data_IF_581651648175
#
_entry.id   IF_581651648175
#
_cell.length_a   1.000
_cell.length_b   1.000
_cell.length_c   1.000
_cell.angle_alpha   90.00
_cell.angle_beta   90.00
_cell.angle_gamma   90.00
#
_symmetry.space_group_name_H-M   'P 1'
#
loop_
_entity.id
_entity.type
_entity.pdbx_description
1 polymer ?
#
# COMPACT_ATOMS: atom_id res chain seq x y z
N UNK A 1 -31.12 87.96 -89.92
CA UNK A 1 -30.10 86.63 -90.13
C UNK A 1 -29.05 86.45 -89.34
N UNK A 2 -29.20 85.83 -88.57
CA UNK A 2 -28.65 84.30 -88.36
C UNK A 2 -27.20 84.10 -88.68
N UNK A 3 -26.06 83.71 -87.92
CA UNK A 3 -26.35 82.74 -86.99
C UNK A 3 -25.03 82.96 -85.66
N UNK A 4 -25.15 82.33 -84.66
CA UNK A 4 -23.73 82.12 -83.76
C UNK A 4 -23.70 81.21 -83.66
N UNK A 5 -22.61 80.38 -82.84
CA UNK A 5 -21.36 79.19 -82.87
C UNK A 5 -21.87 77.83 -82.54
N UNK A 6 -21.59 76.73 -83.28
CA UNK A 6 -21.37 75.56 -82.92
C UNK A 6 -20.49 75.21 -82.22
N UNK A 7 -19.91 74.84 -81.09
CA UNK A 7 -18.84 74.38 -79.89
C UNK A 7 -19.02 72.76 -80.36
N UNK A 8 -18.12 72.12 -80.51
CA UNK A 8 -18.03 70.88 -80.44
C UNK A 8 -17.57 70.01 -78.98
N UNK A 9 -18.42 70.22 -78.33
CA UNK A 9 -18.70 69.02 -77.42
C UNK A 9 -18.20 67.76 -77.16
N UNK A 10 -16.87 67.66 -77.00
CA UNK A 10 -16.82 65.78 -77.91
C UNK A 10 -16.66 65.21 -76.40
N UNK A 11 -17.89 64.41 -75.86
CA UNK A 11 -17.75 63.67 -75.10
C UNK A 11 -17.39 62.07 -74.85
N UNK A 12 -16.15 62.07 -74.24
CA UNK A 12 -15.46 60.54 -73.91
C UNK A 12 -16.30 59.90 -73.59
N UNK A 13 -17.48 58.96 -74.40
CA UNK A 13 -17.89 58.11 -73.33
C UNK A 13 -17.30 56.90 -72.80
N UNK A 14 -16.94 56.61 -71.24
CA UNK A 14 -16.21 55.52 -70.65
C UNK A 14 -17.72 54.66 -70.54
N UNK A 15 -17.19 53.35 -70.85
CA UNK A 15 -17.79 52.35 -71.23
C UNK A 15 -18.37 51.79 -69.82
N UNK A 16 -19.34 52.62 -68.74
CA UNK A 16 -18.98 52.21 -67.46
C UNK A 16 -20.09 50.55 -67.50
N UNK A 17 -21.16 50.16 -68.50
CA UNK A 17 -21.51 48.73 -68.40
C UNK A 17 -20.27 47.59 -68.71
N UNK A 18 -19.36 47.69 -68.98
CA UNK A 18 -18.19 46.68 -68.93
C UNK A 18 -17.94 46.17 -67.35
N UNK A 19 -17.72 47.35 -67.15
CA UNK A 19 -17.41 47.33 -65.23
C UNK A 19 -18.20 47.06 -64.27
N UNK A 20 -19.30 47.11 -64.39
CA UNK A 20 -20.44 45.99 -63.92
C UNK A 20 -20.35 44.82 -63.80
N UNK A 21 -20.24 44.28 -65.05
CA UNK A 21 -20.44 42.75 -65.46
C UNK A 21 -19.27 42.05 -64.79
N UNK A 22 -17.59 42.66 -64.72
CA UNK A 22 -16.24 42.24 -64.01
C UNK A 22 -17.09 42.34 -62.62
N UNK A 23 -17.65 43.14 -62.41
CA UNK A 23 -17.68 43.26 -60.72
C UNK A 23 -18.70 42.34 -60.29
N UNK A 24 -19.62 41.95 -61.05
CA UNK A 24 -20.93 41.34 -60.38
C UNK A 24 -19.88 39.69 -60.59
N UNK A 25 -19.73 39.01 -61.76
CA UNK A 25 -18.93 37.98 -62.04
C UNK A 25 -17.65 38.06 -60.80
N UNK A 26 -17.34 38.67 -60.22
CA UNK A 26 -16.42 38.33 -59.12
C UNK A 26 -17.31 38.77 -58.04
N UNK A 27 -18.47 39.52 -57.72
CA UNK A 27 -19.05 38.66 -56.72
C UNK A 27 -20.18 37.45 -56.59
N UNK A 28 -20.17 36.72 -57.25
CA UNK A 28 -20.81 35.62 -57.61
C UNK A 28 -19.49 34.42 -57.44
N UNK A 29 -18.82 34.74 -58.06
CA UNK A 29 -17.65 33.95 -57.43
C UNK A 29 -17.10 33.60 -56.39
N UNK A 30 -17.49 34.72 -55.58
CA UNK A 30 -16.36 35.30 -54.04
C UNK A 30 -18.53 34.23 -53.61
N UNK A 31 -18.95 35.06 -54.08
CA UNK A 31 -20.38 34.01 -52.67
C UNK A 31 -20.29 32.93 -53.27
N UNK A 32 -20.25 31.87 -54.42
CA UNK A 32 -20.16 30.66 -54.55
C UNK A 32 -19.36 29.61 -53.90
N UNK A 33 -17.64 30.53 -53.41
CA UNK A 33 -16.55 30.39 -53.04
C UNK A 33 -17.41 30.73 -51.25
N UNK A 34 -17.69 31.44 -51.23
CA UNK A 34 -18.28 31.11 -49.53
C UNK A 34 -19.30 30.07 -49.08
N UNK A 35 -20.43 30.09 -50.01
CA UNK A 35 -21.50 29.46 -49.81
C UNK A 35 -20.48 28.00 -49.91
N UNK A 36 -20.06 27.42 -50.71
CA UNK A 36 -18.64 26.12 -50.94
C UNK A 36 -18.38 26.30 -49.43
N UNK A 37 -17.21 26.80 -48.57
CA UNK A 37 -17.10 26.94 -47.50
C UNK A 37 -17.84 26.36 -46.33
N UNK A 38 -18.96 27.26 -46.35
CA UNK A 38 -20.37 27.33 -45.23
C UNK A 38 -20.76 25.90 -45.24
N UNK A 39 -20.84 25.03 -46.78
CA UNK A 39 -21.48 23.73 -46.79
C UNK A 39 -20.66 22.52 -46.07
N UNK A 40 -19.11 22.75 -46.80
CA UNK A 40 -17.77 21.76 -46.16
C UNK A 40 -18.04 22.04 -44.36
N UNK A 41 -17.70 23.51 -43.71
CA UNK A 41 -17.70 23.28 -42.49
C UNK A 41 -19.26 22.66 -41.55
N UNK A 42 -20.37 22.74 -42.16
CA UNK A 42 -21.41 22.21 -42.12
C UNK A 42 -21.70 21.30 -42.19
N UNK A 43 -20.88 20.04 -43.12
CA UNK A 43 -20.51 18.34 -43.07
C UNK A 43 -19.47 18.34 -42.33
N UNK A 44 -18.51 18.79 -41.64
CA UNK A 44 -17.79 18.57 -41.03
C UNK A 44 -18.12 18.70 -39.43
N UNK A 45 -19.16 19.45 -38.89
CA UNK A 45 -19.40 19.57 -37.97
C UNK A 45 -20.63 18.87 -37.67
N UNK A 46 -21.27 17.84 -38.68
CA UNK A 46 -22.00 17.05 -38.71
C UNK A 46 -21.45 15.69 -38.08
N UNK A 47 -20.20 15.65 -38.88
CA UNK A 47 -19.18 14.56 -38.35
C UNK A 47 -18.61 14.13 -37.40
N UNK A 48 -18.06 15.68 -36.74
CA UNK A 48 -17.99 15.53 -35.03
C UNK A 48 -18.87 15.29 -34.11
N UNK A 49 -20.07 15.74 -34.56
CA UNK A 49 -20.91 15.85 -33.58
C UNK A 49 -21.70 14.46 -33.41
N UNK A 50 -21.40 13.62 -35.31
CA UNK A 50 -21.62 12.02 -34.87
C UNK A 50 -20.63 11.48 -34.28
N UNK A 51 -19.45 11.41 -34.25
CA UNK A 51 -18.66 10.76 -33.32
C UNK A 51 -18.41 10.94 -31.98
N UNK A 52 -19.14 12.40 -31.73
CA UNK A 52 -19.23 13.07 -30.07
C UNK A 52 -20.62 11.89 -29.98
N UNK A 53 -21.50 11.47 -30.43
CA UNK A 53 -22.72 11.04 -29.90
C UNK A 53 -22.35 9.44 -29.75
N UNK A 54 -21.42 8.95 -30.69
CA UNK A 54 -21.12 7.24 -31.04
C UNK A 54 -20.47 7.36 -29.45
N UNK A 55 -19.38 7.91 -29.35
CA UNK A 55 -18.48 8.21 -28.19
C UNK A 55 -19.43 8.41 -26.89
N UNK A 56 -20.22 9.27 -27.01
CA UNK A 56 -20.78 8.86 -25.28
C UNK A 56 -21.98 8.50 -25.37
N UNK A 57 -22.44 7.14 -26.56
CA UNK A 57 -23.14 6.36 -26.35
C UNK A 57 -22.09 5.03 -25.77
N UNK A 58 -21.13 4.89 -26.14
CA UNK A 58 -20.21 4.08 -25.48
C UNK A 58 -19.59 4.34 -23.92
N UNK A 59 -19.41 5.59 -23.60
CA UNK A 59 -19.05 5.65 -22.36
C UNK A 59 -20.50 5.84 -21.15
N UNK A 60 -21.75 5.61 -22.02
CA UNK A 60 -23.11 5.54 -21.01
C UNK A 60 -22.93 4.33 -21.06
N UNK A 61 -23.05 3.25 -21.96
CA UNK A 61 -23.04 2.06 -21.80
C UNK A 61 -21.83 1.04 -21.33
N UNK A 62 -20.45 1.65 -20.89
CA UNK A 62 -19.73 1.29 -19.96
C UNK A 62 -20.23 1.61 -18.32
N UNK A 63 -20.73 2.92 -18.40
CA UNK A 63 -21.07 3.33 -17.19
C UNK A 63 -22.33 2.85 -16.85
N UNK A 64 -23.51 1.90 -17.43
CA UNK A 64 -24.25 1.06 -17.18
C UNK A 64 -23.64 -0.15 -16.48
N UNK A 65 -22.80 -0.83 -17.35
CA UNK A 65 -22.24 -2.04 -17.14
C UNK A 65 -21.17 -2.13 -15.45
N UNK A 66 -20.66 -1.23 -15.19
CA UNK A 66 -19.96 -0.70 -13.98
C UNK A 66 -20.52 -0.39 -12.71
N UNK A 67 -22.07 0.07 -12.87
CA UNK A 67 -23.24 0.09 -12.18
C UNK A 67 -23.61 -1.30 -11.53
N UNK A 68 -24.13 -2.00 -12.61
CA UNK A 68 -24.73 -3.00 -12.41
C UNK A 68 -23.28 -4.40 -11.83
N UNK A 69 -22.14 -4.43 -12.58
CA UNK A 69 -21.33 -4.99 -11.96
C UNK A 69 -20.80 -4.35 -9.95
N UNK A 70 -21.01 -2.79 -9.96
CA UNK A 70 -20.99 -2.77 -8.44
C UNK A 70 -22.17 -3.21 -7.80
N UNK A 71 -23.21 -3.43 -8.58
CA UNK A 71 -24.62 -3.51 -7.51
C UNK A 71 -24.23 -5.58 -7.03
N UNK A 72 -23.69 -5.86 -7.69
CA UNK A 72 -23.44 -7.37 -7.84
C UNK A 72 -22.67 -7.69 -6.84
N UNK A 73 -21.54 -7.07 -6.65
CA UNK A 73 -20.35 -7.14 -5.64
C UNK A 73 -20.78 -6.59 -4.20
N UNK A 74 -21.48 -5.66 -4.61
CA UNK A 74 -22.69 -5.07 -3.34
C UNK A 74 -23.36 -6.24 -2.80
N UNK A 75 -23.94 -7.01 -3.46
CA UNK A 75 -25.05 -8.01 -3.02
C UNK A 75 -24.01 -9.16 -2.64
N UNK A 76 -22.92 -9.60 -3.21
CA UNK A 76 -22.14 -10.35 -2.23
C UNK A 76 -22.13 -10.18 -0.97
N UNK A 77 -22.27 -11.13 -0.20
CA UNK A 77 -22.01 -11.98 1.40
C UNK A 77 -21.18 -11.12 1.72
N UNK A 78 -21.42 -10.21 3.19
CA UNK A 78 -19.61 -9.95 2.83
C UNK A 78 -19.22 -11.09 3.77
N UNK A 79 -17.75 -11.33 3.27
CA UNK A 79 -17.31 -12.56 3.69
C UNK A 79 -17.96 -13.61 4.45
N UNK A 80 -18.25 -15.07 3.70
CA UNK A 80 -19.26 -15.99 3.91
C UNK A 80 -18.85 -16.27 5.09
N UNK A 81 -19.87 -16.20 6.34
CA UNK A 81 -19.79 -16.57 8.07
C UNK A 81 -18.76 -17.85 7.80
N UNK A 82 -18.39 -18.58 7.19
CA UNK A 82 -17.60 -19.79 7.33
C UNK A 82 -16.35 -19.07 7.43
N UNK A 83 -16.00 -17.98 6.56
CA UNK A 83 -14.60 -17.70 6.66
C UNK A 83 -14.02 -16.65 7.73
N UNK A 84 -15.39 -15.80 8.24
CA UNK A 84 -15.51 -15.05 9.56
C UNK A 84 -15.24 -16.40 11.01
N UNK A 85 -15.96 -17.82 10.91
CA UNK A 85 -15.72 -18.31 11.95
C UNK A 85 -14.42 -19.31 11.59
N UNK A 86 -13.81 -19.63 10.74
CA UNK A 86 -12.40 -19.75 10.64
C UNK A 86 -11.40 -18.92 10.38
N UNK A 87 -11.50 -17.78 10.38
CA UNK A 87 -10.77 -16.75 10.89
C UNK A 87 -10.73 -16.52 12.79
N UNK A 88 -11.79 -16.45 13.08
CA UNK A 88 -11.79 -16.15 15.06
C UNK A 88 -11.04 -17.69 15.17
N UNK A 89 -11.28 -19.07 14.77
CA UNK A 89 -10.70 -20.09 15.45
C UNK A 89 -9.07 -19.88 15.08
N UNK A 90 -8.45 -19.74 14.05
CA UNK A 90 -7.25 -19.41 13.55
C UNK A 90 -7.09 -18.45 15.00
N UNK A 91 -7.28 -17.08 15.37
CA UNK A 91 -7.03 -16.43 16.37
C UNK A 91 -6.83 -16.91 17.48
N UNK A 92 -8.25 -17.91 17.65
CA UNK A 92 -8.03 -18.42 19.26
C UNK A 92 -6.70 -19.90 19.34
N UNK A 93 -6.14 -20.30 18.51
CA UNK A 93 -5.44 -21.30 18.12
C UNK A 93 -4.17 -20.57 17.76
N UNK A 94 -4.24 -19.35 17.55
CA UNK A 94 -2.82 -18.49 18.09
C UNK A 94 -2.51 -18.10 19.30
N UNK A 95 -3.61 -17.33 20.09
CA UNK A 95 -3.71 -17.29 21.66
C UNK A 95 -3.66 -18.52 22.46
N UNK A 96 -3.77 -19.46 21.77
CA UNK A 96 -3.41 -21.04 22.83
C UNK A 96 -2.14 -21.13 22.54
N UNK A 97 -1.36 -21.24 21.22
CA UNK A 97 -0.30 -21.52 21.09
C UNK A 97 1.01 -20.46 21.59
N UNK A 98 0.35 -19.21 21.66
CA UNK A 98 1.39 -18.73 22.45
C UNK A 98 1.17 -18.39 23.85
N UNK A 99 0.04 -18.69 24.31
CA UNK A 99 0.16 -18.88 26.04
C UNK A 99 0.85 -20.12 26.52
N UNK A 100 0.92 -21.13 25.81
CA UNK A 100 1.44 -22.70 25.90
C UNK A 100 2.99 -22.37 25.62
N UNK A 101 3.49 -21.84 25.08
CA UNK A 101 4.95 -21.17 24.54
C UNK A 101 5.16 -20.53 25.87
N UNK A 102 4.73 -19.26 26.71
CA UNK A 102 5.12 -18.61 27.58
C UNK A 102 5.40 -19.59 28.62
N UNK A 103 4.04 -20.29 28.89
CA UNK A 103 4.31 -21.24 29.87
C UNK A 103 5.57 -22.04 30.33
N UNK A 104 5.49 -22.39 28.75
CA UNK A 104 7.06 -23.54 28.71
C UNK A 104 7.88 -22.49 29.33
N UNK A 105 8.34 -21.18 28.67
CA UNK A 105 9.37 -20.89 29.47
C UNK A 105 9.78 -19.93 30.75
N UNK A 106 8.66 -20.30 31.56
CA UNK A 106 8.76 -20.14 33.01
C UNK A 106 8.61 -21.05 33.63
N UNK A 107 9.16 -22.93 32.61
CA UNK A 107 9.59 -23.23 34.00
C UNK A 107 10.78 -23.85 33.86
N UNK A 108 11.62 -22.86 32.86
CA UNK A 108 13.19 -23.24 32.44
C UNK A 108 13.71 -21.54 33.32
N UNK A 109 14.66 -22.22 33.86
CA UNK A 109 15.42 -21.17 34.82
C UNK A 109 16.97 -21.40 34.31
N UNK A 110 17.66 -20.55 34.12
CA UNK A 110 18.98 -19.65 33.72
C UNK A 110 20.12 -19.58 34.97
N UNK A 111 20.45 -20.57 35.24
CA UNK A 111 21.80 -20.44 36.24
C UNK A 111 23.36 -19.97 35.38
N UNK A 112 23.48 -18.55 36.20
CA UNK A 112 24.75 -18.01 35.31
C UNK A 112 25.83 -17.90 36.49
N UNK A 113 27.06 -18.00 36.02
CA UNK A 113 28.42 -17.55 36.90
C UNK A 113 28.81 -18.90 37.11
N UNK A 114 28.59 -20.03 36.88
CA UNK A 114 29.20 -21.73 37.52
C UNK A 114 29.92 -22.10 36.88
N UNK A 115 31.51 -21.41 37.65
CA UNK A 115 32.72 -22.59 37.00
C UNK A 115 32.43 -23.63 36.27
N UNK A 116 33.04 -24.27 35.14
CA UNK A 116 32.94 -25.37 34.74
C UNK A 116 34.04 -26.36 34.73
N UNK A 117 33.49 -27.87 35.33
CA UNK A 117 34.95 -28.60 35.44
C UNK A 117 34.41 -29.90 34.59
N UNK A 118 35.73 -30.60 34.43
CA UNK A 118 35.13 -31.93 33.80
C UNK A 118 34.30 -33.01 34.36
N UNK A 119 33.85 -33.65 33.46
CA UNK A 119 32.56 -34.82 34.40
C UNK A 119 31.88 -34.30 35.65
N UNK A 120 31.48 -33.05 35.21
CA UNK A 120 30.14 -32.43 36.28
C UNK A 120 29.52 -33.22 35.87
N UNK A 121 27.80 -33.45 37.15
CA UNK A 121 26.81 -33.78 36.89
C UNK A 121 25.85 -32.16 36.92
N UNK A 122 25.33 -31.51 35.72
CA UNK A 122 24.32 -30.44 35.64
C UNK A 122 23.19 -30.81 37.07
N UNK A 123 22.36 -31.92 36.85
CA UNK A 123 21.12 -32.19 37.77
C UNK A 123 21.84 -31.93 39.29
N UNK A 124 23.03 -32.15 39.51
CA UNK A 124 23.48 -32.76 40.58
C UNK A 124 23.92 -31.17 41.43
N UNK A 125 24.44 -30.11 40.41
CA UNK A 125 24.95 -29.02 40.55
C UNK A 125 23.49 -27.88 40.82
N UNK A 126 22.75 -28.07 39.94
CA UNK A 126 21.69 -27.78 40.47
C UNK A 126 20.41 -28.10 41.45
N UNK A 127 20.60 -29.01 41.98
CA UNK A 127 20.31 -29.90 43.39
C UNK A 127 20.80 -29.16 44.58
N UNK A 128 22.23 -29.41 44.60
CA UNK A 128 23.46 -28.35 45.50
C UNK A 128 23.45 -26.67 45.90
N UNK A 129 22.43 -25.69 44.55
CA UNK A 129 22.29 -24.61 44.46
C UNK A 129 21.26 -24.34 45.25
N UNK A 130 19.78 -25.39 44.56
CA UNK A 130 18.66 -24.90 45.20
C UNK A 130 18.68 -25.46 46.57
N UNK A 131 19.46 -26.18 47.54
CA UNK A 131 19.69 -26.25 49.09
C UNK A 131 20.37 -24.95 49.58
N UNK A 132 21.11 -24.73 48.93
CA UNK A 132 21.80 -23.45 49.04
C UNK A 132 20.68 -22.46 49.37
N UNK A 133 20.26 -22.06 48.24
CA UNK A 133 18.85 -20.98 48.36
C UNK A 133 17.88 -21.60 49.29
N UNK A 134 17.78 -22.60 50.19
CA UNK A 134 16.59 -23.11 50.72
C UNK A 134 16.10 -23.71 50.08
N UNK A 135 15.71 -24.04 48.88
CA UNK A 135 14.37 -25.05 47.67
C UNK A 135 15.49 -26.74 48.14
N UNK A 136 14.36 -27.40 48.71
CA UNK A 136 14.39 -28.78 48.50
C UNK A 136 13.74 -29.15 47.01
N UNK A 137 14.93 -29.31 46.11
CA UNK A 137 14.81 -30.33 44.89
C UNK A 137 15.29 -31.23 44.87
N UNK A 138 14.37 -32.12 44.60
CA UNK A 138 14.66 -33.76 43.88
C UNK A 138 14.66 -33.93 42.86
N UNK A 139 15.18 -35.21 42.34
CA UNK A 139 15.64 -35.40 41.01
C UNK A 139 14.49 -35.12 39.82
N UNK A 140 13.30 -35.97 40.21
CA UNK A 140 11.84 -35.94 39.70
C UNK A 140 11.10 -34.24 39.27
N UNK A 141 12.07 -32.99 40.32
CA UNK A 141 11.79 -31.80 40.31
C UNK A 141 12.25 -31.87 39.01
N UNK A 142 13.18 -32.11 38.34
CA UNK A 142 14.31 -31.68 37.43
C UNK A 142 14.21 -32.22 36.06
N UNK A 143 13.52 -31.57 34.93
CA UNK A 143 12.89 -32.17 34.22
C UNK A 143 14.49 -32.36 33.11
N UNK A 144 15.57 -31.36 33.01
CA UNK A 144 16.36 -31.56 32.36
C UNK A 144 17.23 -30.01 32.85
N UNK A 145 18.47 -30.40 32.81
CA UNK A 145 20.30 -29.55 33.26
C UNK A 145 20.87 -29.79 31.84
N UNK A 146 21.01 -29.22 31.42
CA UNK A 146 22.51 -28.87 30.41
C UNK A 146 22.93 -27.60 30.67
N UNK A 147 24.43 -27.62 30.34
CA UNK A 147 25.00 -26.31 30.22
C UNK A 147 24.91 -25.44 28.48
N UNK A 148 24.70 -24.20 28.64
CA UNK A 148 24.18 -23.42 27.54
C UNK A 148 25.13 -22.37 26.84
N UNK A 149 25.83 -22.63 25.77
CA UNK A 149 27.15 -22.20 24.89
C UNK A 149 28.19 -22.72 25.02
N UNK A 150 29.43 -22.30 24.54
CA UNK A 150 30.34 -22.41 24.36
C UNK A 150 31.20 -22.55 25.72
N UNK A 151 31.56 -23.73 25.79
CA UNK A 151 32.80 -23.74 26.98
C UNK A 151 33.69 -22.79 27.25
N UNK A 152 34.15 -21.93 28.58
CA UNK A 152 34.80 -20.53 28.92
C UNK A 152 35.85 -21.20 29.36
N UNK A 153 37.87 -21.21 28.57
CA UNK A 153 38.63 -21.38 28.81
C UNK A 153 38.66 -21.14 30.36
N UNK A 154 39.67 -22.00 30.85
CA UNK A 154 39.53 -21.86 32.38
C UNK A 154 40.62 -20.78 32.75
N UNK A 155 40.48 -20.26 34.03
CA UNK A 155 40.51 -19.33 34.50
C UNK A 155 42.42 -19.23 35.16
N UNK A 156 43.08 -18.73 33.77
CA UNK A 156 44.43 -19.25 33.79
C UNK A 156 45.11 -18.92 32.74
N UNK A 157 44.76 -19.38 31.31
CA UNK A 157 45.70 -19.79 30.59
C UNK A 157 45.24 -18.28 29.25
N UNK A 158 44.37 -17.27 29.93
CA UNK A 158 44.56 -15.87 29.37
C UNK A 158 45.89 -14.88 29.62
N UNK A 159 46.84 -15.13 28.79
CA UNK A 159 47.71 -13.73 28.70
C UNK A 159 47.11 -12.58 28.65
N UNK A 160 48.21 -11.70 29.41
CA UNK A 160 47.78 -10.69 30.01
C UNK A 160 47.39 -9.59 29.03
N UNK A 161 46.51 -9.13 28.93
CA UNK A 161 46.30 -7.23 28.66
C UNK A 161 45.85 -7.66 27.29
N UNK A 162 44.78 -8.38 26.66
CA UNK A 162 43.56 -8.07 25.92
C UNK A 162 42.57 -7.67 26.35
N UNK A 163 42.34 -6.35 26.63
CA UNK A 163 40.84 -6.42 27.14
C UNK A 163 39.83 -6.59 25.67
N UNK A 164 38.75 -7.52 26.08
CA UNK A 164 38.04 -7.85 24.65
C UNK A 164 37.61 -6.85 23.71
N UNK A 165 38.24 -6.91 22.68
CA UNK A 165 38.13 -6.24 21.78
C UNK A 165 36.41 -6.34 21.48
N UNK A 166 36.16 -4.60 21.67
CA UNK A 166 35.04 -4.32 21.20
C UNK A 166 34.47 -4.99 20.05
N UNK A 167 34.12 -6.34 19.59
CA UNK A 167 33.06 -6.71 18.58
C UNK A 167 31.87 -5.54 18.37
N UNK A 168 31.76 -4.49 17.23
CA UNK A 168 31.14 -3.66 17.15
C UNK A 168 29.72 -4.39 17.19
N UNK A 169 28.90 -4.19 18.11
CA UNK A 169 27.55 -4.46 17.91
C UNK A 169 27.00 -3.82 16.67
N UNK A 170 26.86 -3.92 15.33
CA UNK A 170 26.27 -3.73 14.62
C UNK A 170 24.64 -3.16 15.36
N UNK A 171 24.05 -2.33 14.85
CA UNK A 171 22.33 -2.70 15.54
C UNK A 171 21.78 -3.51 14.41
N UNK A 172 21.29 -4.38 14.92
CA UNK A 172 20.13 -4.91 14.00
C UNK A 172 20.59 -6.79 13.54
N UNK A 173 21.70 -7.42 13.90
CA UNK A 173 21.52 -8.70 13.15
C UNK A 173 20.47 -9.61 14.51
N UNK A 174 19.36 -10.23 14.18
CA UNK A 174 18.73 -11.19 14.48
C UNK A 174 18.79 -12.44 15.25
N UNK A 175 18.24 -12.56 16.38
CA UNK A 175 18.69 -13.85 16.54
C UNK A 175 18.04 -15.55 15.89
N UNK A 176 19.08 -16.18 15.71
CA UNK A 176 18.70 -17.38 15.19
C UNK A 176 18.09 -18.57 15.92
N UNK A 177 16.44 -18.09 15.21
CA UNK A 177 15.87 -19.20 15.65
C UNK A 177 14.99 -19.96 14.98
N UNK A 178 15.20 -21.68 14.94
CA UNK A 178 15.01 -22.48 14.01
C UNK A 178 15.77 -23.38 12.87
N UNK A 179 15.27 -24.58 12.95
CA UNK A 179 16.37 -25.77 12.39
C UNK A 179 15.74 -25.97 10.78
N UNK A 180 17.15 -25.70 10.19
CA UNK A 180 17.42 -26.31 8.88
C UNK A 180 16.17 -26.75 8.07
N UNK A 181 15.11 -26.56 6.89
CA UNK A 181 14.63 -27.62 6.10
C UNK A 181 12.83 -26.70 6.07
N UNK A 182 12.81 -26.48 4.23
CA UNK A 182 11.91 -25.86 3.78
C UNK A 182 11.78 -24.79 3.33
N UNK A 183 11.88 -24.66 1.76
CA UNK A 183 11.63 -23.62 0.66
C UNK A 183 10.43 -22.58 1.32
N UNK A 184 10.19 -21.42 1.26
CA UNK A 184 9.69 -20.53 1.24
C UNK A 184 10.30 -19.10 -0.18
N UNK A 185 8.67 -19.57 -1.17
CA UNK A 185 8.63 -18.89 -2.01
C UNK A 185 8.11 -17.21 -1.29
N UNK A 186 8.82 -16.71 -1.42
CA UNK A 186 8.52 -15.15 -0.81
C UNK A 186 7.50 -14.38 -1.69
N UNK A 187 6.87 -14.13 -1.61
CA UNK A 187 5.62 -13.25 -2.30
C UNK A 187 5.30 -12.12 -1.33
N UNK A 188 6.05 -10.77 -2.05
CA UNK A 188 5.77 -9.52 -1.45
C UNK A 188 4.31 -9.21 -1.33
N UNK A 189 4.15 -8.72 -0.36
CA UNK A 189 3.15 -7.88 0.19
C UNK A 189 3.61 -6.25 0.89
N UNK A 190 3.64 -5.45 0.10
CA UNK A 190 3.60 -3.73 0.54
C UNK A 190 2.73 -3.19 0.55
N UNK A 191 2.15 -2.27 1.54
CA UNK A 191 1.19 -1.64 1.45
C UNK A 191 -0.52 -2.17 1.14
N UNK A 192 -0.90 -1.39 2.63
CA UNK A 192 -1.89 -0.16 2.69
C UNK A 192 -1.79 -0.23 4.28
N UNK A 193 -1.35 0.84 4.44
CA UNK A 193 -1.92 2.10 5.94
C UNK A 193 -2.47 3.27 5.55
N UNK A 194 -3.73 2.98 5.13
CA UNK A 194 -4.68 4.30 5.39
C UNK A 194 -6.58 4.13 5.64
N UNK A 195 -6.26 5.20 7.38
CA UNK A 195 -7.64 5.76 7.89
C UNK A 195 -8.14 4.67 8.99
N UNK A 196 -7.84 5.65 10.47
CA UNK A 196 -8.42 6.56 10.80
C UNK A 196 -9.76 5.92 11.20
N UNK A 197 -9.63 5.21 12.68
CA UNK A 197 -11.04 5.47 13.37
C UNK A 197 -10.63 5.85 15.47
N UNK A 198 -11.00 7.17 15.76
CA UNK A 198 -10.48 7.66 16.64
C UNK A 198 -11.34 6.63 17.75
N UNK A 199 -10.57 5.28 18.41
CA UNK A 199 -11.17 5.16 19.59
C UNK A 199 -10.99 5.89 20.65
N UNK A 200 -12.40 6.43 21.39
CA UNK A 200 -12.57 7.65 22.22
C UNK A 200 -12.76 6.33 23.72
N UNK A 201 -11.80 7.14 24.45
CA UNK A 201 -11.91 6.19 25.56
C UNK A 201 -12.76 6.14 26.31
N UNK A 202 -13.78 6.03 27.79
CA UNK A 202 -14.38 6.21 28.59
C UNK A 202 -13.79 6.64 29.92
N UNK A 203 -14.31 7.99 30.40
CA UNK A 203 -13.25 8.17 31.34
C UNK A 203 -13.99 7.25 32.78
N UNK A 204 -13.26 7.31 33.78
CA UNK A 204 -13.27 6.18 34.87
C UNK A 204 -13.81 7.54 35.64
N UNK A 205 -14.82 7.27 36.28
CA UNK A 205 -15.23 8.30 37.55
C UNK A 205 -14.67 7.85 38.61
N UNK A 206 -14.39 9.08 39.57
CA UNK A 206 -13.21 8.18 41.08
C UNK A 206 -14.58 8.10 41.92
N UNK A 207 -14.08 6.83 42.74
CA UNK A 207 -14.17 6.55 43.77
C UNK A 207 -14.76 7.36 44.62
N UNK A 208 -15.66 7.70 45.74
CA UNK A 208 -15.93 8.31 46.98
C UNK A 208 -15.18 7.63 47.75
N UNK A 209 -14.70 7.99 48.47
CA UNK A 209 -14.62 7.77 50.15
C UNK A 209 -15.83 7.56 50.90
N UNK A 210 -16.39 6.64 51.22
CA UNK A 210 -17.17 7.24 52.75
C UNK A 210 -16.45 6.71 53.90
N UNK A 211 -15.67 7.60 54.82
CA UNK A 211 -15.67 7.20 55.95
C UNK A 211 -16.92 6.78 56.92
N UNK A 212 -17.11 6.20 57.74
CA UNK A 212 -17.78 5.86 59.27
C UNK A 212 -17.52 4.52 59.82
#
# INVERSE_FOLDING_TARGET
MQDEPAETTTTIRVDDSITYDRFSSLLETKIDSIMGRIVEFKDEIKKEMLMLANRLSAVESENQQLRTELQQLKQQPPISPVVNELYSTINDLKTELNERDQSSLLNDVEITGLPEFEKESTGHLVMAIGAKLGMVLEERDVVSAARVGARRPPPGEGAPGVPPAAAGRAPGTPRPTGPAGGERLRSSWSHYCGHGAAFSYPQTLPRQREAY
#
